data_IF_019797439622
#
_entry.id   IF_019797439622
#
_cell.length_a   1.000
_cell.length_b   1.000
_cell.length_c   1.000
_cell.angle_alpha   90.00
_cell.angle_beta   90.00
_cell.angle_gamma   90.00
#
_symmetry.space_group_name_H-M   'P 1'
#
loop_
_entity.id
_entity.type
_entity.pdbx_description
1 polymer ?
2 non-polymer ?
3 non-polymer ?
4 water ?
#
# COMPACT_ATOMS: atom_id res chain seq x y z
N UNK A 1 26.25 -25.43 -9.42
CA UNK A 1 25.98 -25.40 -7.98
C UNK A 1 25.90 -23.99 -7.36
N UNK A 2 25.30 -23.88 -6.19
CA UNK A 2 25.08 -22.59 -5.57
C UNK A 2 25.97 -22.32 -4.37
N UNK A 3 26.56 -21.12 -4.35
CA UNK A 3 27.38 -20.69 -3.23
C UNK A 3 26.60 -19.78 -2.28
N UNK A 4 25.30 -19.62 -2.53
CA UNK A 4 24.47 -18.78 -1.65
C UNK A 4 24.32 -19.36 -0.24
N UNK A 5 24.29 -18.49 0.78
CA UNK A 5 23.97 -18.97 2.13
C UNK A 5 22.51 -19.40 2.20
N UNK A 6 22.21 -20.34 3.09
CA UNK A 6 20.84 -20.77 3.34
C UNK A 6 20.04 -19.67 3.99
N UNK A 7 18.75 -19.65 3.71
CA UNK A 7 17.85 -18.71 4.36
C UNK A 7 17.71 -19.00 5.84
N UNK A 8 17.85 -17.98 6.67
CA UNK A 8 17.47 -18.08 8.07
C UNK A 8 16.63 -16.87 8.46
N UNK A 9 15.42 -17.14 8.94
CA UNK A 9 14.54 -16.08 9.40
C UNK A 9 15.16 -15.41 10.61
N UNK A 10 15.31 -14.09 10.54
CA UNK A 10 15.86 -13.30 11.66
C UNK A 10 15.04 -13.46 12.94
N UNK A 11 15.71 -13.30 14.06
CA UNK A 11 15.05 -13.31 15.35
C UNK A 11 13.94 -12.27 15.35
N UNK A 12 12.79 -12.61 15.93
CA UNK A 12 11.63 -11.70 16.04
C UNK A 12 12.07 -10.40 16.72
N UNK A 13 11.92 -9.27 16.02
CA UNK A 13 12.39 -7.99 16.58
C UNK A 13 11.33 -7.27 17.45
N UNK A 14 10.28 -7.97 17.87
CA UNK A 14 9.21 -7.39 18.68
C UNK A 14 8.79 -8.42 19.73
N UNK A 15 8.08 -7.98 20.78
CA UNK A 15 7.64 -8.94 21.80
C UNK A 15 6.78 -10.03 21.17
N UNK A 16 6.64 -11.15 21.84
CA UNK A 16 5.92 -12.28 21.26
C UNK A 16 4.41 -12.13 21.41
N UNK A 17 3.99 -11.21 22.27
CA UNK A 17 2.58 -10.91 22.42
C UNK A 17 2.32 -9.40 22.41
N UNK A 18 1.12 -9.02 22.01
CA UNK A 18 0.75 -7.62 21.86
C UNK A 18 0.46 -6.92 23.19
N UNK A 19 0.11 -7.71 24.20
CA UNK A 19 0.07 -7.24 25.59
C UNK A 19 -0.82 -8.13 26.44
N UNK A 20 -0.21 -9.12 27.09
CA UNK A 20 -0.90 -9.91 28.10
C UNK A 20 0.02 -10.24 29.27
N UNK A 32 -5.58 -17.59 15.85
CA UNK A 32 -6.51 -16.63 15.26
C UNK A 32 -6.24 -16.36 13.78
N UNK A 33 -7.30 -16.06 13.03
CA UNK A 33 -7.18 -15.56 11.66
C UNK A 33 -8.35 -14.66 11.27
N UNK A 34 -8.05 -13.53 10.64
CA UNK A 34 -9.10 -12.65 10.14
C UNK A 34 -10.12 -13.40 9.28
N UNK A 35 -11.37 -12.99 9.35
CA UNK A 35 -12.37 -13.39 8.37
C UNK A 35 -12.15 -12.57 7.11
N UNK A 36 -12.71 -12.99 5.98
CA UNK A 36 -12.63 -12.25 4.73
C UNK A 36 -13.32 -10.89 4.81
N UNK A 37 -12.90 -9.93 3.98
CA UNK A 37 -13.47 -8.60 4.05
C UNK A 37 -14.96 -8.59 3.72
N UNK A 38 -15.40 -9.56 2.93
CA UNK A 38 -16.81 -9.71 2.62
C UNK A 38 -17.61 -10.03 3.87
N UNK A 39 -16.93 -10.62 4.86
CA UNK A 39 -17.56 -10.98 6.13
C UNK A 39 -17.31 -9.89 7.19
N UNK A 40 -16.09 -9.34 7.21
CA UNK A 40 -15.74 -8.27 8.13
C UNK A 40 -16.64 -7.04 7.95
N UNK A 41 -16.83 -6.63 6.70
CA UNK A 41 -17.75 -5.52 6.43
C UNK A 41 -19.16 -6.06 6.30
N UNK A 42 -20.04 -5.56 7.15
CA UNK A 42 -21.45 -5.93 7.10
C UNK A 42 -22.17 -5.03 6.13
N UNK A 43 -21.97 -3.71 6.29
CA UNK A 43 -22.59 -2.75 5.40
C UNK A 43 -22.33 -3.16 3.96
N UNK A 44 -23.38 -3.25 3.16
CA UNK A 44 -23.24 -3.77 1.80
C UNK A 44 -22.79 -2.71 0.80
N UNK A 45 -23.12 -1.46 1.09
CA UNK A 45 -22.71 -0.37 0.24
C UNK A 45 -21.18 -0.30 0.20
N UNK A 46 -20.54 -0.38 1.35
CA UNK A 46 -19.09 -0.24 1.37
C UNK A 46 -18.45 -1.38 0.55
N UNK A 47 -19.07 -2.56 0.57
CA UNK A 47 -18.52 -3.69 -0.13
C UNK A 47 -18.62 -3.54 -1.65
N UNK A 48 -19.71 -2.91 -2.08
CA UNK A 48 -19.94 -2.62 -3.49
C UNK A 48 -18.87 -1.66 -3.99
N UNK A 49 -18.53 -0.67 -3.16
CA UNK A 49 -17.51 0.31 -3.55
C UNK A 49 -16.13 -0.35 -3.56
N UNK A 50 -15.90 -1.28 -2.64
CA UNK A 50 -14.62 -1.96 -2.56
C UNK A 50 -14.43 -2.79 -3.83
N UNK A 51 -15.47 -3.52 -4.21
CA UNK A 51 -15.41 -4.34 -5.40
C UNK A 51 -15.10 -3.51 -6.63
N UNK A 52 -15.74 -2.35 -6.74
CA UNK A 52 -15.52 -1.48 -7.89
C UNK A 52 -14.07 -0.97 -7.91
N UNK A 53 -13.60 -0.52 -6.75
CA UNK A 53 -12.23 -0.06 -6.62
C UNK A 53 -11.22 -1.12 -7.05
N UNK A 54 -11.42 -2.35 -6.59
CA UNK A 54 -10.55 -3.46 -6.99
C UNK A 54 -10.43 -3.61 -8.50
N UNK A 55 -11.45 -3.19 -9.22
CA UNK A 55 -11.40 -3.25 -10.67
C UNK A 55 -10.73 -2.02 -11.28
N UNK A 56 -11.14 -0.84 -10.82
CA UNK A 56 -10.81 0.37 -11.58
C UNK A 56 -9.70 1.22 -10.99
N UNK A 57 -9.33 0.98 -9.75
CA UNK A 57 -8.36 1.82 -9.07
C UNK A 57 -6.99 1.78 -9.75
N UNK A 58 -6.47 2.97 -10.05
CA UNK A 58 -5.24 3.13 -10.83
C UNK A 58 -3.97 2.67 -10.10
N UNK A 59 -3.86 2.97 -8.81
CA UNK A 59 -2.72 2.58 -8.01
C UNK A 59 -2.56 1.07 -8.00
N UNK A 60 -3.68 0.37 -7.87
CA UNK A 60 -3.65 -1.09 -7.79
C UNK A 60 -3.33 -1.67 -9.17
N UNK A 61 -3.92 -1.10 -10.20
CA UNK A 61 -3.61 -1.46 -11.57
C UNK A 61 -2.09 -1.31 -11.82
N UNK A 62 -1.52 -0.21 -11.32
CA UNK A 62 -0.09 0.03 -11.47
C UNK A 62 0.73 -1.02 -10.72
N UNK A 63 0.25 -1.40 -9.52
CA UNK A 63 0.94 -2.41 -8.74
C UNK A 63 0.90 -3.76 -9.45
N UNK A 64 -0.21 -4.04 -10.13
CA UNK A 64 -0.33 -5.27 -10.93
C UNK A 64 0.66 -5.26 -12.10
N UNK A 65 0.79 -4.11 -12.74
CA UNK A 65 1.72 -4.01 -13.85
C UNK A 65 3.17 -4.20 -13.40
N UNK A 66 3.49 -3.71 -12.19
CA UNK A 66 4.84 -3.87 -11.65
C UNK A 66 5.16 -5.35 -11.42
N UNK A 67 4.16 -6.12 -11.03
CA UNK A 67 4.37 -7.56 -10.91
C UNK A 67 4.72 -8.18 -12.27
N UNK A 68 4.02 -7.76 -13.32
CA UNK A 68 4.28 -8.32 -14.63
C UNK A 68 5.69 -7.96 -15.10
N UNK A 69 6.08 -6.73 -14.84
CA UNK A 69 7.37 -6.21 -15.20
C UNK A 69 8.49 -7.02 -14.54
N UNK A 70 8.33 -7.25 -13.24
CA UNK A 70 9.27 -8.02 -12.48
C UNK A 70 9.31 -9.48 -12.95
N UNK A 71 8.17 -10.00 -13.39
CA UNK A 71 8.13 -11.37 -13.92
C UNK A 71 8.97 -11.40 -15.20
N UNK A 72 8.81 -10.40 -16.06
CA UNK A 72 9.56 -10.31 -17.30
C UNK A 72 11.07 -10.14 -17.05
N UNK A 73 11.43 -9.32 -16.07
CA UNK A 73 12.83 -9.18 -15.69
C UNK A 73 13.38 -10.51 -15.17
N UNK A 74 12.58 -11.26 -14.45
CA UNK A 74 13.02 -12.60 -14.03
C UNK A 74 13.31 -13.44 -15.28
N UNK A 75 12.41 -13.42 -16.26
CA UNK A 75 12.61 -14.17 -17.49
C UNK A 75 13.85 -13.72 -18.27
N UNK A 76 14.04 -12.42 -18.40
CA UNK A 76 15.22 -11.87 -19.05
C UNK A 76 16.52 -12.40 -18.43
N UNK A 77 16.56 -12.42 -17.11
CA UNK A 77 17.77 -12.80 -16.40
C UNK A 77 18.00 -14.31 -16.49
N UNK A 78 16.91 -15.06 -16.44
CA UNK A 78 16.99 -16.50 -16.56
C UNK A 78 17.49 -16.91 -17.94
N UNK A 79 17.09 -16.15 -18.96
CA UNK A 79 17.47 -16.44 -20.34
C UNK A 79 18.99 -16.43 -20.48
N UNK A 80 19.65 -15.58 -19.72
CA UNK A 80 21.10 -15.46 -19.77
C UNK A 80 21.79 -16.75 -19.34
N UNK A 81 21.03 -17.68 -18.76
CA UNK A 81 21.58 -18.98 -18.39
C UNK A 81 21.58 -19.99 -19.54
N UNK A 82 20.85 -19.68 -20.60
CA UNK A 82 20.69 -20.66 -21.67
C UNK A 82 21.62 -20.35 -22.83
N UNK A 83 21.86 -21.35 -23.70
CA UNK A 83 22.71 -21.15 -24.89
C UNK A 83 22.14 -20.13 -25.86
N UNK A 84 23.03 -19.44 -26.57
CA UNK A 84 22.68 -18.55 -27.66
C UNK A 84 23.13 -19.12 -29.00
N UNK A 85 22.35 -18.87 -30.03
CA UNK A 85 22.73 -19.22 -31.39
C UNK A 85 22.48 -18.01 -32.31
N UNK A 86 23.53 -17.53 -32.95
CA UNK A 86 23.40 -16.35 -33.78
C UNK A 86 24.15 -16.45 -35.11
N UNK A 87 23.74 -15.65 -36.07
CA UNK A 87 24.38 -15.62 -37.38
C UNK A 87 25.26 -14.41 -37.55
N UNK A 88 26.21 -14.53 -38.47
CA UNK A 88 27.16 -13.47 -38.74
C UNK A 88 27.45 -13.50 -40.22
N UNK A 89 27.52 -12.33 -40.83
CA UNK A 89 27.86 -12.24 -42.23
C UNK A 89 28.84 -11.10 -42.38
N UNK A 90 29.88 -11.31 -43.18
CA UNK A 90 30.92 -10.32 -43.33
C UNK A 90 31.49 -10.28 -44.74
N UNK A 91 31.96 -9.10 -45.16
CA UNK A 91 32.71 -8.93 -46.39
C UNK A 91 33.88 -8.03 -46.06
N UNK A 92 35.05 -8.32 -46.63
CA UNK A 92 36.25 -7.57 -46.29
C UNK A 92 37.10 -7.22 -47.51
N UNK A 93 37.06 -5.95 -47.90
CA UNK A 93 37.95 -5.41 -48.91
C UNK A 93 39.11 -4.74 -48.21
N UNK A 94 40.31 -5.01 -48.67
CA UNK A 94 41.49 -4.34 -48.15
C UNK A 94 42.60 -4.40 -49.18
N UNK A 95 43.53 -3.46 -49.09
CA UNK A 95 44.64 -3.44 -50.00
C UNK A 95 45.77 -2.56 -49.50
N UNK A 96 46.90 -2.65 -50.19
CA UNK A 96 48.05 -1.84 -49.86
C UNK A 96 47.88 -0.42 -50.32
N UNK A 97 48.92 0.35 -50.10
CA UNK A 97 48.91 1.77 -50.35
C UNK A 97 50.03 2.08 -51.34
N UNK A 98 50.84 1.06 -51.63
CA UNK A 98 51.97 1.16 -52.55
C UNK A 98 52.69 -0.18 -52.59
N UNK A 99 52.96 -0.67 -53.81
CA UNK A 99 53.65 -1.94 -53.98
C UNK A 99 52.70 -3.09 -54.25
N UNK A 100 51.99 -3.01 -55.37
CA UNK A 100 50.88 -3.90 -55.72
C UNK A 100 49.58 -3.41 -55.13
N UNK A 101 48.85 -2.63 -55.91
CA UNK A 101 47.60 -2.05 -55.46
C UNK A 101 46.41 -2.92 -55.89
N UNK A 102 46.62 -4.24 -55.85
CA UNK A 102 45.51 -5.18 -56.05
C UNK A 102 44.73 -5.40 -54.75
N UNK A 103 43.41 -5.29 -54.84
CA UNK A 103 42.54 -5.44 -53.67
C UNK A 103 42.36 -6.91 -53.28
N UNK A 104 42.54 -7.20 -51.99
CA UNK A 104 42.18 -8.50 -51.42
C UNK A 104 40.73 -8.46 -50.95
N UNK A 105 40.03 -9.58 -51.12
CA UNK A 105 38.61 -9.61 -50.85
C UNK A 105 38.25 -10.96 -50.26
N UNK A 106 37.56 -10.94 -49.13
CA UNK A 106 37.14 -12.17 -48.46
C UNK A 106 35.74 -12.04 -47.88
N UNK A 107 34.91 -13.04 -48.13
CA UNK A 107 33.57 -13.10 -47.55
C UNK A 107 33.48 -14.24 -46.53
N UNK A 108 32.72 -14.04 -45.46
CA UNK A 108 32.53 -15.10 -44.48
C UNK A 108 31.13 -15.13 -43.88
N UNK A 109 30.74 -16.29 -43.36
CA UNK A 109 29.43 -16.49 -42.77
C UNK A 109 29.56 -17.45 -41.60
N UNK A 110 29.26 -16.95 -40.42
CA UNK A 110 29.35 -17.76 -39.22
C UNK A 110 27.99 -18.02 -38.59
N UNK A 111 27.83 -19.25 -38.11
CA UNK A 111 26.67 -19.62 -37.31
C UNK A 111 27.26 -20.11 -36.02
N UNK A 112 27.10 -19.37 -34.93
CA UNK A 112 27.73 -19.77 -33.68
C UNK A 112 26.84 -19.88 -32.46
N UNK A 113 27.09 -20.94 -31.71
CA UNK A 113 26.42 -21.23 -30.45
C UNK A 113 27.36 -20.89 -29.29
N UNK A 114 26.76 -20.55 -28.17
CA UNK A 114 27.50 -20.07 -27.01
C UNK A 114 26.78 -20.61 -25.77
N UNK A 115 27.55 -21.01 -24.77
CA UNK A 115 26.97 -21.58 -23.55
C UNK A 115 27.89 -21.47 -22.35
N UNK A 116 27.41 -20.81 -21.31
CA UNK A 116 28.12 -20.74 -20.05
C UNK A 116 27.66 -21.88 -19.16
N UNK A 117 28.63 -22.66 -18.69
CA UNK A 117 28.37 -23.83 -17.86
C UNK A 117 27.85 -23.45 -16.49
N UNK A 118 28.32 -22.31 -15.98
CA UNK A 118 27.81 -21.78 -14.71
C UNK A 118 27.97 -22.79 -13.61
N UNK A 119 29.16 -23.36 -13.50
CA UNK A 119 29.42 -24.40 -12.53
C UNK A 119 29.26 -23.96 -11.09
N UNK A 120 29.62 -22.71 -10.81
CA UNK A 120 29.53 -22.20 -9.45
C UNK A 120 28.32 -21.28 -9.25
N UNK A 121 27.38 -21.35 -10.18
CA UNK A 121 26.06 -20.77 -9.99
C UNK A 121 25.93 -19.25 -10.02
N UNK A 122 26.88 -18.56 -10.64
CA UNK A 122 26.75 -17.10 -10.79
C UNK A 122 25.44 -16.71 -11.47
N UNK A 123 25.19 -17.28 -12.64
CA UNK A 123 24.04 -16.93 -13.46
C UNK A 123 22.75 -17.47 -12.84
N UNK A 124 22.86 -18.66 -12.26
CA UNK A 124 21.71 -19.27 -11.60
C UNK A 124 21.23 -18.37 -10.45
N UNK A 125 22.18 -17.90 -9.67
CA UNK A 125 21.84 -17.07 -8.54
C UNK A 125 21.37 -15.66 -8.90
N UNK A 126 21.86 -15.12 -10.00
CA UNK A 126 21.39 -13.79 -10.41
C UNK A 126 19.94 -13.97 -10.80
N UNK A 127 19.63 -15.14 -11.34
CA UNK A 127 18.28 -15.47 -11.74
C UNK A 127 17.40 -15.66 -10.52
N UNK A 128 17.89 -16.42 -9.56
CA UNK A 128 17.15 -16.63 -8.33
C UNK A 128 16.88 -15.30 -7.64
N UNK A 129 17.83 -14.36 -7.72
CA UNK A 129 17.61 -13.04 -7.11
C UNK A 129 16.43 -12.34 -7.75
N UNK A 130 16.36 -12.40 -9.07
CA UNK A 130 15.27 -11.77 -9.81
C UNK A 130 13.95 -12.47 -9.56
N UNK A 131 14.00 -13.80 -9.38
CA UNK A 131 12.78 -14.52 -9.06
C UNK A 131 12.24 -14.09 -7.68
N UNK A 132 13.15 -13.85 -6.74
CA UNK A 132 12.77 -13.41 -5.41
C UNK A 132 12.25 -11.97 -5.45
N UNK A 133 12.89 -11.11 -6.24
CA UNK A 133 12.36 -9.75 -6.42
C UNK A 133 10.93 -9.74 -6.98
N UNK A 134 10.68 -10.68 -7.90
CA UNK A 134 9.37 -10.91 -8.47
C UNK A 134 8.37 -11.34 -7.39
N UNK A 135 8.74 -12.34 -6.62
CA UNK A 135 7.95 -12.77 -5.47
C UNK A 135 7.66 -11.60 -4.51
N UNK A 136 8.69 -10.85 -4.15
CA UNK A 136 8.51 -9.66 -3.30
C UNK A 136 7.52 -8.69 -3.92
N UNK A 137 7.58 -8.55 -5.24
CA UNK A 137 6.74 -7.59 -5.95
C UNK A 137 5.27 -8.06 -5.90
N UNK A 138 5.06 -9.37 -5.99
CA UNK A 138 3.70 -9.90 -5.82
C UNK A 138 3.16 -9.57 -4.43
N UNK A 139 4.02 -9.69 -3.42
CA UNK A 139 3.58 -9.38 -2.07
C UNK A 139 3.23 -7.90 -1.93
N UNK A 140 4.04 -7.04 -2.56
CA UNK A 140 3.81 -5.60 -2.49
C UNK A 140 2.44 -5.30 -3.11
N UNK A 141 2.16 -6.00 -4.19
CA UNK A 141 0.88 -5.93 -4.86
C UNK A 141 -0.26 -6.28 -3.89
N UNK A 142 -0.08 -7.38 -3.16
CA UNK A 142 -1.06 -7.83 -2.19
C UNK A 142 -1.26 -6.78 -1.10
N UNK A 143 -0.18 -6.09 -0.75
CA UNK A 143 -0.23 -5.02 0.23
C UNK A 143 -1.07 -3.84 -0.28
N UNK A 144 -0.83 -3.43 -1.52
CA UNK A 144 -1.61 -2.34 -2.10
C UNK A 144 -3.08 -2.74 -2.14
N UNK A 145 -3.33 -4.01 -2.41
CA UNK A 145 -4.67 -4.54 -2.45
C UNK A 145 -5.38 -4.38 -1.08
N UNK A 146 -4.73 -4.77 0.01
CA UNK A 146 -5.41 -4.65 1.29
C UNK A 146 -5.47 -3.21 1.79
N UNK A 147 -4.45 -2.44 1.45
CA UNK A 147 -4.47 -1.02 1.80
C UNK A 147 -5.60 -0.29 1.05
N UNK A 148 -5.90 -0.75 -0.16
CA UNK A 148 -6.96 -0.10 -0.93
C UNK A 148 -8.32 -0.42 -0.30
N UNK A 149 -8.51 -1.66 0.12
CA UNK A 149 -9.75 -2.08 0.75
C UNK A 149 -9.96 -1.22 2.00
N UNK A 150 -8.90 -1.06 2.77
CA UNK A 150 -8.93 -0.24 3.96
C UNK A 150 -9.32 1.20 3.60
N UNK A 151 -8.60 1.78 2.65
CA UNK A 151 -8.78 3.18 2.27
C UNK A 151 -10.17 3.50 1.71
N UNK A 152 -10.66 2.64 0.82
CA UNK A 152 -12.01 2.78 0.30
C UNK A 152 -13.03 2.75 1.45
N UNK A 153 -12.94 1.73 2.30
CA UNK A 153 -13.86 1.63 3.42
C UNK A 153 -13.83 2.90 4.29
N UNK A 154 -12.62 3.36 4.63
CA UNK A 154 -12.49 4.57 5.45
C UNK A 154 -13.11 5.76 4.72
N UNK A 155 -12.81 5.86 3.43
CA UNK A 155 -13.31 6.95 2.62
C UNK A 155 -14.83 6.89 2.60
N UNK A 156 -15.38 5.68 2.59
CA UNK A 156 -16.83 5.57 2.58
C UNK A 156 -17.41 6.09 3.90
N UNK A 157 -16.82 5.67 5.01
CA UNK A 157 -17.30 6.08 6.31
C UNK A 157 -17.10 7.57 6.57
N UNK A 158 -16.06 8.14 5.97
CA UNK A 158 -15.86 9.58 6.03
C UNK A 158 -16.98 10.31 5.30
N UNK A 159 -17.37 9.80 4.14
CA UNK A 159 -18.52 10.35 3.43
C UNK A 159 -19.76 10.28 4.33
N UNK A 160 -20.02 9.11 4.91
CA UNK A 160 -21.17 8.93 5.79
C UNK A 160 -21.09 9.86 7.01
N UNK A 161 -19.89 10.13 7.50
CA UNK A 161 -19.73 11.06 8.60
C UNK A 161 -20.18 12.43 8.14
N UNK A 162 -19.76 12.82 6.94
CA UNK A 162 -20.14 14.14 6.41
C UNK A 162 -21.67 14.26 6.32
N UNK A 163 -22.31 13.26 5.71
CA UNK A 163 -23.78 13.20 5.67
C UNK A 163 -24.39 13.40 7.06
N UNK A 164 -23.87 12.67 8.04
CA UNK A 164 -24.50 12.68 9.35
C UNK A 164 -24.32 14.03 10.02
N UNK A 165 -23.16 14.65 9.81
CA UNK A 165 -22.86 15.96 10.39
C UNK A 165 -23.75 17.01 9.76
N UNK A 166 -23.99 16.87 8.45
CA UNK A 166 -24.84 17.80 7.74
C UNK A 166 -26.26 17.65 8.29
N UNK A 167 -26.69 16.41 8.45
CA UNK A 167 -28.04 16.16 8.93
C UNK A 167 -28.30 16.74 10.34
N UNK A 168 -27.36 16.57 11.27
CA UNK A 168 -27.66 17.08 12.61
C UNK A 168 -27.57 18.60 12.61
N UNK A 169 -26.77 19.14 11.71
CA UNK A 169 -26.63 20.58 11.63
C UNK A 169 -27.94 21.20 11.15
N UNK A 170 -28.61 20.55 10.19
CA UNK A 170 -29.88 21.06 9.68
C UNK A 170 -31.01 20.97 10.71
N UNK A 171 -31.08 19.85 11.42
CA UNK A 171 -32.07 19.76 12.48
C UNK A 171 -31.77 20.69 13.64
N UNK A 172 -30.48 20.97 13.88
CA UNK A 172 -30.15 21.94 14.90
C UNK A 172 -30.57 23.33 14.43
N UNK A 173 -30.47 23.57 13.13
CA UNK A 173 -30.93 24.84 12.57
C UNK A 173 -32.42 25.01 12.84
N UNK A 174 -33.19 23.96 12.57
CA UNK A 174 -34.64 23.96 12.75
C UNK A 174 -34.99 24.24 14.21
N UNK A 175 -34.26 23.58 15.11
CA UNK A 175 -34.43 23.80 16.54
C UNK A 175 -34.20 25.25 16.96
N UNK A 176 -33.14 25.86 16.44
CA UNK A 176 -32.78 27.22 16.80
C UNK A 176 -33.78 28.21 16.24
N UNK A 177 -34.34 27.89 15.08
CA UNK A 177 -35.38 28.72 14.49
C UNK A 177 -36.66 28.67 15.35
N UNK A 178 -36.98 27.50 15.89
CA UNK A 178 -38.12 27.41 16.82
C UNK A 178 -37.80 28.21 18.08
N UNK A 179 -36.57 28.11 18.58
CA UNK A 179 -36.22 28.79 19.82
C UNK A 179 -36.38 30.28 19.62
N UNK A 180 -35.91 30.75 18.49
CA UNK A 180 -35.99 32.17 18.15
C UNK A 180 -37.44 32.63 18.02
N UNK A 181 -38.26 31.86 17.29
CA UNK A 181 -39.66 32.22 17.11
C UNK A 181 -40.32 32.37 18.48
N UNK A 182 -40.03 31.46 19.38
CA UNK A 182 -40.56 31.53 20.73
C UNK A 182 -40.13 32.81 21.46
N UNK A 183 -38.85 33.17 21.39
CA UNK A 183 -38.41 34.35 22.12
C UNK A 183 -39.09 35.60 21.55
N UNK A 184 -39.27 35.63 20.24
CA UNK A 184 -39.97 36.70 19.55
C UNK A 184 -41.39 36.83 20.09
N UNK A 185 -42.09 35.71 20.15
CA UNK A 185 -43.43 35.70 20.70
C UNK A 185 -43.44 36.27 22.11
N UNK A 186 -42.48 35.85 22.93
CA UNK A 186 -42.36 36.36 24.31
C UNK A 186 -42.21 37.87 24.33
N UNK A 187 -41.36 38.38 23.43
CA UNK A 187 -41.10 39.80 23.36
C UNK A 187 -42.37 40.53 22.95
N UNK A 188 -43.16 39.91 22.08
CA UNK A 188 -44.41 40.51 21.62
C UNK A 188 -45.41 40.63 22.77
N UNK A 189 -45.10 39.98 23.88
CA UNK A 189 -45.92 40.04 25.08
C UNK A 189 -45.15 40.74 26.18
N UNK A 190 -44.16 41.53 25.79
CA UNK A 190 -43.31 42.25 26.73
C UNK A 190 -42.89 41.35 27.86
N UNK A 191 -42.41 40.16 27.53
CA UNK A 191 -42.12 39.14 28.53
C UNK A 191 -40.64 38.74 28.58
N UNK A 192 -39.92 38.97 27.49
CA UNK A 192 -38.50 38.69 27.49
C UNK A 192 -37.73 39.98 27.25
N UNK A 193 -36.53 39.86 26.71
CA UNK A 193 -35.77 41.05 26.37
C UNK A 193 -34.99 40.94 25.06
N UNK A 194 -34.41 42.06 24.67
CA UNK A 194 -33.86 42.19 23.35
C UNK A 194 -32.50 41.49 23.31
N UNK A 195 -31.93 41.23 24.48
CA UNK A 195 -30.67 40.52 24.58
C UNK A 195 -30.90 39.05 24.22
N UNK A 196 -31.87 38.43 24.88
CA UNK A 196 -32.22 37.03 24.63
C UNK A 196 -32.54 36.82 23.15
N UNK A 197 -33.24 37.78 22.56
CA UNK A 197 -33.62 37.68 21.16
C UNK A 197 -32.39 37.67 20.25
N UNK A 198 -31.46 38.58 20.50
CA UNK A 198 -30.28 38.63 19.66
C UNK A 198 -29.43 37.37 19.85
N UNK A 199 -29.40 36.84 21.07
CA UNK A 199 -28.68 35.60 21.31
C UNK A 199 -29.28 34.45 20.50
N UNK A 200 -30.61 34.35 20.49
CA UNK A 200 -31.26 33.29 19.72
C UNK A 200 -31.03 33.47 18.23
N UNK A 201 -30.92 34.71 17.79
CA UNK A 201 -30.69 34.97 16.37
C UNK A 201 -29.27 34.56 15.97
N UNK A 202 -28.31 34.96 16.78
CA UNK A 202 -26.92 34.63 16.53
C UNK A 202 -26.71 33.15 16.23
N UNK A 203 -27.21 32.27 17.09
CA UNK A 203 -26.91 30.85 16.94
C UNK A 203 -27.51 30.27 15.69
N UNK A 204 -28.57 30.90 15.17
CA UNK A 204 -29.07 30.47 13.88
C UNK A 204 -27.94 30.66 12.85
N UNK A 205 -27.27 31.81 12.90
CA UNK A 205 -26.26 32.13 11.88
C UNK A 205 -25.05 31.22 12.00
N UNK A 206 -24.58 30.97 13.22
CA UNK A 206 -23.42 30.12 13.37
C UNK A 206 -23.75 28.71 12.85
N UNK A 207 -24.99 28.29 13.04
CA UNK A 207 -25.40 26.97 12.57
C UNK A 207 -25.45 26.93 11.03
N UNK A 208 -25.90 28.01 10.39
CA UNK A 208 -25.85 28.07 8.92
C UNK A 208 -24.41 27.95 8.43
N UNK A 209 -23.50 28.50 9.21
CA UNK A 209 -22.09 28.42 8.88
C UNK A 209 -21.65 26.97 8.94
N UNK A 210 -22.07 26.25 9.98
CA UNK A 210 -21.71 24.85 10.12
C UNK A 210 -22.26 24.00 8.97
N UNK A 211 -23.50 24.30 8.59
CA UNK A 211 -24.16 23.63 7.47
C UNK A 211 -23.33 23.79 6.20
N UNK A 212 -22.97 25.02 5.88
CA UNK A 212 -22.10 25.29 4.73
C UNK A 212 -20.76 24.55 4.83
N UNK A 213 -20.21 24.46 6.05
CA UNK A 213 -18.96 23.72 6.20
C UNK A 213 -19.16 22.22 5.89
N UNK A 214 -20.25 21.64 6.38
CA UNK A 214 -20.51 20.22 6.19
C UNK A 214 -20.83 19.92 4.72
N UNK A 215 -21.49 20.84 4.04
CA UNK A 215 -21.64 20.68 2.59
C UNK A 215 -20.28 20.59 1.89
N UNK A 216 -19.35 21.47 2.25
CA UNK A 216 -18.00 21.38 1.73
C UNK A 216 -17.39 20.01 1.94
N UNK A 217 -17.41 19.54 3.19
CA UNK A 217 -16.77 18.29 3.58
C UNK A 217 -17.39 17.12 2.84
N UNK A 218 -18.72 17.17 2.67
CA UNK A 218 -19.40 16.15 1.89
C UNK A 218 -18.85 16.12 0.46
N UNK A 219 -18.80 17.28 -0.18
CA UNK A 219 -18.31 17.36 -1.55
C UNK A 219 -16.87 16.82 -1.65
N UNK A 220 -16.04 17.17 -0.68
CA UNK A 220 -14.66 16.73 -0.64
C UNK A 220 -14.59 15.21 -0.49
N UNK A 221 -15.48 14.68 0.35
CA UNK A 221 -15.52 13.25 0.62
C UNK A 221 -15.89 12.51 -0.64
N UNK A 222 -16.84 13.07 -1.39
CA UNK A 222 -17.31 12.46 -2.63
C UNK A 222 -16.20 12.40 -3.66
N UNK A 223 -15.49 13.51 -3.81
CA UNK A 223 -14.40 13.60 -4.74
C UNK A 223 -13.24 12.66 -4.39
N UNK A 224 -12.97 12.46 -3.10
CA UNK A 224 -11.90 11.56 -2.67
C UNK A 224 -12.30 10.12 -2.97
N UNK A 225 -13.57 9.82 -2.74
CA UNK A 225 -14.08 8.49 -2.94
C UNK A 225 -14.01 8.14 -4.43
N UNK A 226 -14.39 9.08 -5.28
CA UNK A 226 -14.34 8.82 -6.71
C UNK A 226 -12.91 8.65 -7.24
N UNK A 227 -11.96 9.40 -6.68
CA UNK A 227 -10.56 9.18 -7.03
C UNK A 227 -10.16 7.74 -6.68
N UNK A 228 -10.53 7.30 -5.48
CA UNK A 228 -10.15 5.95 -5.05
C UNK A 228 -10.80 4.84 -5.89
N UNK A 229 -12.06 5.04 -6.27
CA UNK A 229 -12.77 4.07 -7.07
C UNK A 229 -12.22 4.00 -8.48
N UNK A 230 -11.69 5.12 -8.96
CA UNK A 230 -11.35 5.25 -10.37
C UNK A 230 -12.60 5.19 -11.23
N UNK A 231 -13.75 5.57 -10.67
CA UNK A 231 -14.98 5.64 -11.47
C UNK A 231 -15.87 6.73 -10.93
N UNK A 232 -16.79 7.21 -11.77
CA UNK A 232 -17.52 8.43 -11.48
C UNK A 232 -19.02 8.30 -11.62
N UNK A 233 -19.52 7.11 -11.33
CA UNK A 233 -20.95 6.88 -11.27
C UNK A 233 -21.55 7.54 -10.04
N UNK A 234 -22.85 7.44 -9.88
CA UNK A 234 -23.53 8.04 -8.74
C UNK A 234 -22.95 7.57 -7.40
N UNK A 235 -22.94 8.48 -6.44
CA UNK A 235 -22.34 8.18 -5.15
C UNK A 235 -23.35 7.58 -4.19
N UNK A 236 -22.87 6.86 -3.16
CA UNK A 236 -23.84 6.37 -2.19
C UNK A 236 -24.56 7.54 -1.55
N UNK A 237 -25.84 7.34 -1.24
CA UNK A 237 -26.62 8.32 -0.50
C UNK A 237 -26.38 8.11 0.98
N UNK A 238 -26.86 9.02 1.80
CA UNK A 238 -26.74 8.88 3.24
C UNK A 238 -27.42 7.58 3.67
N UNK A 239 -26.77 6.80 4.53
CA UNK A 239 -27.49 5.70 5.13
C UNK A 239 -27.25 5.71 6.62
N UNK A 240 -28.05 4.93 7.35
CA UNK A 240 -27.82 4.82 8.78
C UNK A 240 -26.61 3.91 8.99
N UNK A 241 -25.64 4.37 9.77
CA UNK A 241 -24.42 3.62 9.99
C UNK A 241 -24.11 3.51 11.49
N UNK A 242 -23.68 2.33 11.92
CA UNK A 242 -23.36 2.13 13.33
C UNK A 242 -22.31 1.05 13.58
N UNK A 243 -22.05 0.78 14.86
CA UNK A 243 -20.98 -0.14 15.23
C UNK A 243 -21.17 -1.53 14.63
N UNK A 244 -22.38 -1.85 14.18
CA UNK A 244 -22.65 -3.15 13.56
C UNK A 244 -22.35 -3.14 12.06
N UNK A 245 -21.96 -1.98 11.53
CA UNK A 245 -21.56 -1.90 10.12
C UNK A 245 -20.28 -2.72 9.85
N UNK A 246 -19.51 -2.97 10.90
CA UNK A 246 -18.31 -3.78 10.80
C UNK A 246 -18.49 -4.90 11.80
N UNK A 247 -17.95 -6.06 11.46
CA UNK A 247 -17.91 -7.18 12.39
C UNK A 247 -16.57 -7.14 13.10
N UNK A 248 -16.47 -6.31 14.14
CA UNK A 248 -15.16 -5.97 14.74
C UNK A 248 -14.36 -7.19 15.27
N UNK A 249 -13.07 -7.21 14.99
CA UNK A 249 -12.23 -8.36 15.28
C UNK A 249 -12.27 -8.78 16.75
N UNK A 250 -12.43 -10.08 16.98
CA UNK A 250 -12.32 -10.60 18.34
C UNK A 250 -11.00 -11.35 18.46
N UNK A 251 -10.21 -11.03 19.48
CA UNK A 251 -8.86 -11.57 19.59
C UNK A 251 -8.60 -12.29 20.90
N UNK A 252 -7.98 -13.47 20.82
CA UNK A 252 -7.54 -14.19 22.02
C UNK A 252 -6.73 -13.26 22.92
N UNK A 253 -6.68 -13.56 24.22
CA UNK A 253 -5.99 -12.68 25.16
C UNK A 253 -4.49 -12.65 24.93
N UNK A 254 -3.94 -13.77 24.49
CA UNK A 254 -2.51 -13.84 24.27
C UNK A 254 -2.11 -13.95 22.82
N UNK A 255 -2.82 -13.25 21.94
CA UNK A 255 -2.52 -13.30 20.51
C UNK A 255 -1.02 -13.11 20.27
N UNK A 256 -0.44 -14.07 19.56
CA UNK A 256 0.98 -14.05 19.26
C UNK A 256 1.31 -12.99 18.19
N UNK A 257 2.47 -12.33 18.35
CA UNK A 257 3.04 -11.41 17.36
C UNK A 257 3.21 -12.10 16.02
N UNK A 258 3.33 -13.41 16.07
CA UNK A 258 3.62 -14.22 14.91
C UNK A 258 2.58 -14.00 13.80
N UNK A 259 1.38 -13.54 14.16
CA UNK A 259 0.37 -13.22 13.16
C UNK A 259 0.91 -12.20 12.14
N UNK A 260 1.81 -11.33 12.59
CA UNK A 260 2.34 -10.29 11.71
C UNK A 260 3.04 -10.87 10.48
N UNK A 261 3.64 -12.06 10.65
CA UNK A 261 4.51 -12.59 9.61
C UNK A 261 3.68 -13.01 8.40
N UNK A 262 2.37 -12.94 8.57
CA UNK A 262 1.44 -13.23 7.47
C UNK A 262 1.09 -12.00 6.61
N UNK A 263 1.36 -10.79 7.10
CA UNK A 263 1.08 -9.60 6.31
C UNK A 263 1.88 -9.70 5.01
N UNK A 264 1.33 -9.18 3.90
CA UNK A 264 2.08 -9.18 2.64
C UNK A 264 3.37 -8.37 2.74
N UNK A 265 3.33 -7.22 3.41
CA UNK A 265 4.52 -6.36 3.44
C UNK A 265 5.68 -7.04 4.14
N UNK A 266 5.38 -7.92 5.08
CA UNK A 266 6.43 -8.63 5.80
C UNK A 266 6.94 -9.78 4.94
N UNK A 267 6.04 -10.47 4.25
CA UNK A 267 6.46 -11.52 3.32
C UNK A 267 7.32 -10.92 2.21
N UNK A 268 6.98 -9.71 1.80
CA UNK A 268 7.76 -9.01 0.79
C UNK A 268 9.21 -8.89 1.26
N UNK A 269 9.37 -8.44 2.50
CA UNK A 269 10.68 -8.27 3.10
C UNK A 269 11.46 -9.59 3.13
N UNK A 270 10.73 -10.68 3.38
CA UNK A 270 11.33 -12.00 3.46
C UNK A 270 11.92 -12.40 2.11
N UNK A 271 11.15 -12.19 1.06
CA UNK A 271 11.60 -12.46 -0.30
C UNK A 271 12.79 -11.58 -0.68
N UNK A 272 12.80 -10.33 -0.20
CA UNK A 272 13.94 -9.44 -0.46
C UNK A 272 15.18 -10.00 0.22
N UNK A 273 14.99 -10.59 1.39
CA UNK A 273 16.08 -11.19 2.12
C UNK A 273 16.65 -12.38 1.34
N UNK A 274 15.78 -13.17 0.73
CA UNK A 274 16.20 -14.31 -0.09
C UNK A 274 16.95 -13.89 -1.35
N UNK A 275 16.48 -12.80 -1.96
CA UNK A 275 17.15 -12.21 -3.09
C UNK A 275 18.59 -11.80 -2.70
N UNK A 276 18.75 -11.30 -1.49
CA UNK A 276 20.05 -10.81 -1.08
C UNK A 276 20.98 -12.01 -0.85
N UNK A 277 20.42 -13.08 -0.30
CA UNK A 277 21.18 -14.32 -0.14
C UNK A 277 21.69 -14.83 -1.48
N UNK A 278 20.84 -14.72 -2.50
CA UNK A 278 21.19 -15.20 -3.82
C UNK A 278 22.31 -14.34 -4.40
N UNK A 279 22.26 -13.03 -4.14
CA UNK A 279 23.29 -12.13 -4.61
C UNK A 279 24.63 -12.38 -3.94
N UNK A 280 24.60 -12.88 -2.71
CA UNK A 280 25.84 -13.28 -2.08
C UNK A 280 26.45 -14.49 -2.82
N UNK A 281 25.60 -15.45 -3.15
CA UNK A 281 26.02 -16.61 -3.92
C UNK A 281 26.68 -16.19 -5.23
N UNK A 282 26.04 -15.25 -5.93
CA UNK A 282 26.53 -14.75 -7.22
C UNK A 282 27.90 -14.10 -7.09
N UNK A 283 28.04 -13.26 -6.07
CA UNK A 283 29.32 -12.58 -5.83
C UNK A 283 30.43 -13.57 -5.43
N UNK A 284 30.09 -14.60 -4.65
CA UNK A 284 31.08 -15.62 -4.31
C UNK A 284 31.59 -16.35 -5.55
N UNK A 285 30.66 -16.67 -6.44
CA UNK A 285 30.99 -17.38 -7.69
C UNK A 285 32.06 -16.66 -8.50
N UNK A 286 32.13 -15.34 -8.37
CA UNK A 286 33.08 -14.57 -9.16
C UNK A 286 34.54 -14.95 -8.85
N UNK A 287 34.78 -15.49 -7.66
CA UNK A 287 36.15 -15.82 -7.25
C UNK A 287 36.63 -17.10 -7.93
N UNK A 288 35.70 -17.84 -8.53
CA UNK A 288 36.01 -19.19 -9.02
C UNK A 288 36.13 -19.22 -10.52
N UNK A 289 36.77 -20.28 -11.04
CA UNK A 289 36.91 -20.38 -12.50
C UNK A 289 35.54 -20.46 -13.15
N UNK A 290 35.46 -19.99 -14.39
CA UNK A 290 34.23 -20.08 -15.15
C UNK A 290 34.52 -20.73 -16.51
N UNK A 291 33.67 -21.67 -16.89
CA UNK A 291 33.87 -22.46 -18.10
C UNK A 291 32.80 -22.15 -19.14
N UNK A 292 33.25 -21.73 -20.32
CA UNK A 292 32.34 -21.43 -21.42
C UNK A 292 32.55 -22.38 -22.57
N UNK A 293 31.62 -22.34 -23.51
CA UNK A 293 31.64 -23.28 -24.60
C UNK A 293 31.07 -22.59 -25.82
N UNK A 294 31.88 -22.50 -26.87
CA UNK A 294 31.41 -21.98 -28.15
C UNK A 294 31.71 -22.97 -29.28
N UNK A 295 30.73 -23.14 -30.16
CA UNK A 295 30.81 -24.06 -31.27
C UNK A 295 30.21 -23.36 -32.48
N UNK A 296 30.81 -23.56 -33.64
CA UNK A 296 30.37 -22.87 -34.83
C UNK A 296 30.50 -23.62 -36.15
N UNK A 297 29.57 -23.32 -37.05
CA UNK A 297 29.71 -23.68 -38.45
C UNK A 297 30.04 -22.37 -39.17
N UNK A 298 30.96 -22.45 -40.11
CA UNK A 298 31.54 -21.25 -40.67
C UNK A 298 31.91 -21.51 -42.12
N UNK A 299 31.98 -20.44 -42.93
CA UNK A 299 32.46 -20.55 -44.29
C UNK A 299 33.24 -19.30 -44.65
N UNK A 300 34.01 -19.38 -45.73
CA UNK A 300 34.74 -18.22 -46.23
C UNK A 300 35.18 -18.42 -47.67
N UNK A 301 35.28 -17.33 -48.42
CA UNK A 301 35.77 -17.39 -49.78
C UNK A 301 36.09 -16.00 -50.30
N UNK A 302 36.96 -15.94 -51.31
CA UNK A 302 37.38 -14.66 -51.89
C UNK A 302 36.34 -14.12 -52.85
N UNK A 303 35.37 -14.97 -53.21
CA UNK A 303 34.24 -14.52 -54.00
C UNK A 303 32.92 -15.12 -53.47
N UNK A 304 31.82 -14.48 -53.83
CA UNK A 304 30.50 -14.83 -53.32
C UNK A 304 30.02 -16.16 -53.88
N UNK A 305 30.40 -16.46 -55.12
CA UNK A 305 29.86 -17.64 -55.79
C UNK A 305 30.19 -18.93 -55.02
N UNK A 306 31.47 -19.14 -54.74
CA UNK A 306 31.87 -20.33 -53.98
C UNK A 306 31.81 -20.10 -52.48
N UNK A 307 30.95 -19.20 -52.03
CA UNK A 307 30.82 -18.91 -50.60
C UNK A 307 30.22 -20.10 -49.86
N UNK A 308 28.95 -20.36 -50.11
CA UNK A 308 28.24 -21.43 -49.41
C UNK A 308 28.58 -22.81 -49.91
N UNK A 309 29.74 -22.93 -50.54
CA UNK A 309 30.25 -24.23 -50.94
C UNK A 309 30.69 -25.03 -49.72
N UNK A 310 30.09 -26.20 -49.52
CA UNK A 310 30.74 -27.19 -48.69
C UNK A 310 32.01 -27.45 -49.46
N UNK A 311 33.11 -26.98 -48.90
CA UNK A 311 34.38 -26.85 -49.60
C UNK A 311 35.01 -25.69 -48.88
N UNK A 312 34.19 -24.68 -48.65
CA UNK A 312 34.59 -23.47 -47.95
C UNK A 312 34.18 -23.51 -46.49
N UNK A 313 33.44 -24.56 -46.13
CA UNK A 313 32.88 -24.67 -44.79
C UNK A 313 33.83 -25.20 -43.74
N UNK A 314 33.55 -24.86 -42.48
CA UNK A 314 34.31 -25.36 -41.34
C UNK A 314 33.42 -25.48 -40.13
N UNK A 315 33.52 -26.61 -39.44
CA UNK A 315 32.84 -26.75 -38.17
C UNK A 315 33.89 -26.43 -37.12
N UNK A 316 33.45 -26.25 -35.88
CA UNK A 316 34.32 -25.72 -34.85
C UNK A 316 33.78 -26.00 -33.44
N UNK A 317 34.66 -26.22 -32.47
CA UNK A 317 34.26 -26.53 -31.10
C UNK A 317 35.33 -26.12 -30.10
N UNK A 318 35.01 -25.15 -29.24
CA UNK A 318 36.04 -24.51 -28.43
C UNK A 318 35.62 -24.27 -26.98
N UNK A 319 35.96 -25.21 -26.09
CA UNK A 319 35.71 -24.96 -24.66
C UNK A 319 36.77 -24.00 -24.10
N UNK A 320 36.37 -23.13 -23.18
CA UNK A 320 37.30 -22.19 -22.56
C UNK A 320 37.10 -22.06 -21.04
N UNK A 321 38.20 -21.86 -20.33
CA UNK A 321 38.11 -21.66 -18.90
C UNK A 321 38.84 -20.39 -18.55
N UNK A 322 38.18 -19.53 -17.77
CA UNK A 322 38.81 -18.35 -17.22
C UNK A 322 39.05 -18.55 -15.73
N UNK A 323 40.22 -18.12 -15.27
CA UNK A 323 40.59 -18.28 -13.86
C UNK A 323 41.01 -16.94 -13.27
N UNK A 324 40.19 -16.39 -12.38
CA UNK A 324 40.53 -15.15 -11.69
C UNK A 324 41.74 -15.42 -10.80
N UNK A 325 42.76 -14.57 -10.85
CA UNK A 325 43.94 -14.77 -10.01
C UNK A 325 44.11 -13.60 -9.05
N UNK A 326 44.34 -12.43 -9.61
CA UNK A 326 44.49 -11.22 -8.82
C UNK A 326 43.69 -10.09 -9.47
N UNK A 327 42.85 -9.43 -8.69
CA UNK A 327 42.08 -8.33 -9.24
C UNK A 327 42.00 -7.13 -8.32
N UNK A 328 43.03 -6.98 -7.49
CA UNK A 328 43.19 -5.79 -6.66
C UNK A 328 42.03 -5.56 -5.68
N UNK A 329 41.38 -6.64 -5.24
CA UNK A 329 40.26 -6.52 -4.31
C UNK A 329 38.92 -6.18 -4.97
N UNK A 330 38.83 -6.26 -6.30
CA UNK A 330 37.56 -6.05 -6.99
C UNK A 330 36.48 -7.04 -6.53
N UNK A 331 36.82 -8.33 -6.61
CA UNK A 331 35.86 -9.38 -6.29
C UNK A 331 35.47 -9.32 -4.83
N UNK A 332 36.46 -9.04 -4.00
CA UNK A 332 36.24 -8.98 -2.57
C UNK A 332 35.35 -7.78 -2.22
N UNK A 333 35.48 -6.68 -2.94
CA UNK A 333 34.70 -5.48 -2.61
C UNK A 333 33.26 -5.75 -3.00
N UNK A 334 33.11 -6.39 -4.15
CA UNK A 334 31.80 -6.71 -4.66
C UNK A 334 31.08 -7.71 -3.74
N UNK A 335 31.83 -8.70 -3.25
CA UNK A 335 31.26 -9.59 -2.24
C UNK A 335 30.83 -8.80 -1.00
N UNK A 336 31.67 -7.89 -0.52
CA UNK A 336 31.31 -7.08 0.64
C UNK A 336 29.99 -6.30 0.44
N UNK A 337 29.83 -5.70 -0.73
CA UNK A 337 28.60 -4.98 -1.02
C UNK A 337 27.39 -5.92 -0.87
N UNK A 338 27.48 -7.11 -1.46
CA UNK A 338 26.40 -8.09 -1.38
C UNK A 338 26.11 -8.48 0.08
N UNK A 339 27.15 -8.66 0.88
CA UNK A 339 26.96 -9.07 2.27
C UNK A 339 26.36 -7.95 3.09
N UNK A 340 26.80 -6.73 2.81
CA UNK A 340 26.31 -5.56 3.54
C UNK A 340 24.85 -5.33 3.18
N UNK A 341 24.50 -5.59 1.92
CA UNK A 341 23.14 -5.41 1.42
C UNK A 341 22.20 -6.46 1.99
N UNK A 342 22.74 -7.63 2.31
CA UNK A 342 21.96 -8.69 2.92
C UNK A 342 21.66 -8.27 4.35
N UNK A 343 22.66 -7.67 5.00
CA UNK A 343 22.45 -7.15 6.34
C UNK A 343 21.42 -6.03 6.32
N UNK A 344 21.40 -5.25 5.23
CA UNK A 344 20.40 -4.17 5.11
C UNK A 344 19.00 -4.76 4.99
N UNK A 345 18.87 -5.86 4.26
CA UNK A 345 17.59 -6.53 4.09
C UNK A 345 17.09 -7.08 5.41
N UNK A 346 18.01 -7.57 6.24
CA UNK A 346 17.65 -8.04 7.57
C UNK A 346 17.08 -6.91 8.43
N UNK A 347 17.73 -5.76 8.41
CA UNK A 347 17.27 -4.60 9.15
C UNK A 347 15.91 -4.13 8.62
N UNK A 348 15.77 -4.11 7.30
CA UNK A 348 14.52 -3.74 6.64
C UNK A 348 13.37 -4.63 7.08
N UNK A 349 13.62 -5.93 7.06
CA UNK A 349 12.69 -6.92 7.60
C UNK A 349 12.31 -6.60 9.05
N UNK A 350 13.31 -6.31 9.88
CA UNK A 350 13.06 -5.95 11.28
C UNK A 350 12.21 -4.69 11.41
N UNK A 351 12.52 -3.69 10.59
CA UNK A 351 11.79 -2.43 10.61
C UNK A 351 10.33 -2.64 10.26
N UNK A 352 10.10 -3.49 9.27
CA UNK A 352 8.76 -3.72 8.77
C UNK A 352 7.93 -4.37 9.87
N UNK A 353 8.54 -5.30 10.60
CA UNK A 353 7.83 -5.96 11.68
C UNK A 353 7.59 -5.04 12.86
N UNK A 354 8.58 -4.24 13.23
CA UNK A 354 8.40 -3.33 14.34
C UNK A 354 7.32 -2.33 14.03
N UNK A 355 7.30 -1.85 12.79
CA UNK A 355 6.26 -0.92 12.38
C UNK A 355 4.87 -1.56 12.43
N UNK A 356 4.79 -2.82 11.99
CA UNK A 356 3.52 -3.54 12.03
C UNK A 356 3.07 -3.71 13.46
N UNK A 357 4.02 -4.00 14.35
CA UNK A 357 3.69 -4.21 15.75
C UNK A 357 3.12 -2.92 16.33
N UNK A 358 3.71 -1.79 15.97
CA UNK A 358 3.21 -0.51 16.44
C UNK A 358 1.77 -0.26 15.97
N UNK A 359 1.48 -0.60 14.72
CA UNK A 359 0.14 -0.39 14.17
C UNK A 359 -0.90 -1.20 14.94
N UNK A 360 -0.60 -2.46 15.24
CA UNK A 360 -1.54 -3.30 15.97
C UNK A 360 -1.71 -2.83 17.41
N UNK A 361 -0.59 -2.52 18.08
CA UNK A 361 -0.63 -2.04 19.46
C UNK A 361 -1.41 -0.72 19.60
N UNK A 362 -1.13 0.23 18.73
CA UNK A 362 -1.87 1.49 18.73
C UNK A 362 -3.38 1.26 18.54
N UNK A 363 -3.75 0.45 17.55
CA UNK A 363 -5.17 0.21 17.29
C UNK A 363 -5.87 -0.47 18.48
N UNK A 364 -5.19 -1.41 19.14
CA UNK A 364 -5.76 -2.01 20.36
C UNK A 364 -5.97 -0.96 21.44
N UNK A 365 -4.98 -0.12 21.66
CA UNK A 365 -5.10 0.90 22.69
C UNK A 365 -6.22 1.88 22.33
N UNK A 366 -6.31 2.23 21.06
CA UNK A 366 -7.27 3.21 20.59
C UNK A 366 -8.69 2.67 20.70
N UNK A 367 -8.84 1.37 20.49
CA UNK A 367 -10.14 0.74 20.64
C UNK A 367 -10.68 0.91 22.05
N UNK A 368 -9.83 0.68 23.06
CA UNK A 368 -10.25 0.87 24.44
C UNK A 368 -10.55 2.36 24.69
N UNK A 369 -9.65 3.24 24.25
CA UNK A 369 -9.79 4.67 24.50
C UNK A 369 -11.05 5.23 23.88
N UNK A 370 -11.29 4.85 22.63
CA UNK A 370 -12.43 5.37 21.89
C UNK A 370 -13.74 4.86 22.47
N UNK A 371 -13.77 3.59 22.90
CA UNK A 371 -14.99 3.05 23.48
C UNK A 371 -15.32 3.78 24.77
N UNK A 372 -14.30 4.05 25.56
CA UNK A 372 -14.46 4.76 26.82
C UNK A 372 -14.84 6.23 26.59
N UNK A 373 -14.27 6.88 25.58
CA UNK A 373 -14.66 8.26 25.26
C UNK A 373 -16.11 8.32 24.82
N UNK A 374 -16.52 7.37 23.98
CA UNK A 374 -17.88 7.35 23.45
C UNK A 374 -18.89 7.14 24.59
N UNK A 375 -18.68 6.11 25.38
CA UNK A 375 -19.50 5.87 26.55
C UNK A 375 -19.63 7.14 27.41
N UNK A 376 -18.50 7.78 27.73
CA UNK A 376 -18.56 8.97 28.58
C UNK A 376 -19.31 10.11 27.88
N UNK A 377 -19.11 10.22 26.58
CA UNK A 377 -19.70 11.28 25.80
C UNK A 377 -21.22 11.10 25.68
N UNK A 378 -21.66 9.85 25.62
CA UNK A 378 -23.08 9.56 25.60
C UNK A 378 -23.73 9.99 26.91
N UNK A 379 -23.09 9.68 28.03
CA UNK A 379 -23.64 10.07 29.32
C UNK A 379 -23.65 11.59 29.45
N UNK A 380 -22.63 12.23 28.91
CA UNK A 380 -22.57 13.69 28.89
C UNK A 380 -23.72 14.29 28.08
N UNK A 381 -23.93 13.77 26.88
CA UNK A 381 -25.04 14.20 26.04
C UNK A 381 -26.39 14.10 26.78
N UNK A 382 -26.66 12.92 27.35
CA UNK A 382 -27.89 12.71 28.13
C UNK A 382 -28.02 13.77 29.23
N UNK A 383 -26.91 14.11 29.87
CA UNK A 383 -26.97 15.11 30.92
C UNK A 383 -27.28 16.48 30.32
N UNK A 384 -26.74 16.75 29.13
CA UNK A 384 -26.96 18.05 28.50
C UNK A 384 -28.41 18.23 28.05
N UNK A 385 -29.03 17.15 27.57
CA UNK A 385 -30.43 17.19 27.17
C UNK A 385 -31.30 17.59 28.37
N UNK A 386 -31.02 16.99 29.52
CA UNK A 386 -31.75 17.29 30.75
C UNK A 386 -31.52 18.76 31.17
N UNK A 387 -30.25 19.15 31.17
CA UNK A 387 -29.85 20.53 31.45
C UNK A 387 -30.60 21.54 30.57
N UNK A 388 -30.67 21.27 29.28
CA UNK A 388 -31.39 22.16 28.36
C UNK A 388 -32.84 22.32 28.80
N UNK A 389 -33.52 21.19 29.02
CA UNK A 389 -34.90 21.18 29.48
C UNK A 389 -35.11 21.99 30.78
N UNK A 390 -34.25 21.75 31.77
CA UNK A 390 -34.32 22.51 33.03
C UNK A 390 -34.07 24.00 32.80
N UNK A 391 -33.14 24.34 31.93
CA UNK A 391 -32.81 25.74 31.69
C UNK A 391 -33.99 26.46 31.05
N UNK A 392 -34.65 25.79 30.11
CA UNK A 392 -35.80 26.37 29.44
C UNK A 392 -36.90 26.69 30.45
N UNK A 393 -37.21 25.71 31.29
CA UNK A 393 -38.27 25.88 32.27
C UNK A 393 -37.95 27.06 33.19
N UNK A 394 -36.73 27.07 33.74
CA UNK A 394 -36.30 28.15 34.63
C UNK A 394 -36.27 29.50 33.91
N UNK A 395 -35.88 29.51 32.65
CA UNK A 395 -35.84 30.77 31.92
C UNK A 395 -37.23 31.30 31.65
N UNK A 396 -38.12 30.40 31.23
CA UNK A 396 -39.48 30.78 30.91
C UNK A 396 -40.27 31.24 32.14
N UNK A 397 -39.74 30.95 33.33
CA UNK A 397 -40.39 31.43 34.55
C UNK A 397 -39.63 32.59 35.17
N UNK A 398 -38.78 33.24 34.37
CA UNK A 398 -38.01 34.40 34.81
C UNK A 398 -37.00 34.13 35.93
N UNK A 399 -36.62 32.89 36.13
CA UNK A 399 -35.69 32.55 37.22
C UNK A 399 -34.22 32.65 36.83
N UNK A 400 -33.91 32.58 35.53
CA UNK A 400 -32.53 32.68 35.06
C UNK A 400 -32.50 33.34 33.69
N UNK A 401 -31.32 33.85 33.32
CA UNK A 401 -31.16 34.53 32.04
C UNK A 401 -31.15 33.53 30.88
N UNK A 402 -31.34 34.06 29.68
CA UNK A 402 -31.38 33.22 28.50
C UNK A 402 -29.99 32.61 28.23
N UNK A 403 -28.96 33.17 28.84
CA UNK A 403 -27.61 32.63 28.65
C UNK A 403 -27.55 31.17 29.08
N UNK A 404 -28.38 30.79 30.04
CA UNK A 404 -28.49 29.40 30.47
C UNK A 404 -28.96 28.53 29.32
N UNK A 405 -29.91 29.03 28.54
CA UNK A 405 -30.46 28.25 27.43
C UNK A 405 -29.44 28.17 26.29
N UNK A 406 -28.89 29.33 25.94
CA UNK A 406 -27.88 29.42 24.90
C UNK A 406 -26.71 28.45 25.20
N UNK A 407 -26.22 28.50 26.43
CA UNK A 407 -25.06 27.71 26.83
C UNK A 407 -25.36 26.22 26.72
N UNK A 408 -26.55 25.84 27.16
CA UNK A 408 -26.91 24.45 27.15
C UNK A 408 -27.08 23.96 25.70
N UNK A 409 -27.70 24.79 24.84
CA UNK A 409 -27.82 24.47 23.41
C UNK A 409 -26.47 24.28 22.71
N UNK A 410 -25.56 25.21 22.95
CA UNK A 410 -24.25 25.19 22.32
C UNK A 410 -23.50 23.91 22.67
N UNK A 411 -23.48 23.59 23.96
CA UNK A 411 -22.75 22.42 24.43
C UNK A 411 -23.38 21.14 23.91
N UNK A 412 -24.71 21.13 23.83
CA UNK A 412 -25.44 19.99 23.33
C UNK A 412 -25.06 19.73 21.87
N UNK A 413 -25.06 20.80 21.09
CA UNK A 413 -24.76 20.69 19.67
C UNK A 413 -23.31 20.26 19.47
N UNK A 414 -22.38 20.83 20.24
CA UNK A 414 -20.96 20.49 20.11
C UNK A 414 -20.72 19.03 20.47
N UNK A 415 -21.46 18.54 21.47
CA UNK A 415 -21.29 17.17 21.94
C UNK A 415 -21.80 16.20 20.89
N UNK A 416 -22.91 16.53 20.25
CA UNK A 416 -23.45 15.70 19.16
C UNK A 416 -22.45 15.58 17.99
N UNK A 417 -21.83 16.69 17.61
CA UNK A 417 -20.84 16.66 16.54
C UNK A 417 -19.61 15.84 16.96
N UNK A 418 -19.25 15.94 18.23
CA UNK A 418 -18.08 15.25 18.75
C UNK A 418 -18.32 13.75 18.77
N UNK A 419 -19.54 13.38 19.16
CA UNK A 419 -19.96 12.00 19.23
C UNK A 419 -19.96 11.35 17.84
N UNK A 420 -20.45 12.08 16.84
CA UNK A 420 -20.34 11.60 15.45
C UNK A 420 -18.87 11.36 15.03
N UNK A 421 -17.99 12.29 15.37
CA UNK A 421 -16.58 12.17 15.01
C UNK A 421 -15.94 10.97 15.70
N UNK A 422 -16.33 10.73 16.95
CA UNK A 422 -15.79 9.61 17.72
C UNK A 422 -16.21 8.27 17.15
N UNK A 423 -17.46 8.17 16.73
CA UNK A 423 -17.95 6.94 16.13
C UNK A 423 -17.27 6.67 14.80
N UNK A 424 -17.00 7.73 14.04
CA UNK A 424 -16.20 7.58 12.83
C UNK A 424 -14.79 7.09 13.16
N UNK A 425 -14.16 7.70 14.17
CA UNK A 425 -12.79 7.30 14.57
C UNK A 425 -12.76 5.84 14.97
N UNK A 426 -13.83 5.42 15.65
CA UNK A 426 -13.90 4.04 16.09
C UNK A 426 -13.91 3.11 14.87
N UNK A 427 -14.78 3.40 13.89
CA UNK A 427 -14.79 2.55 12.69
C UNK A 427 -13.49 2.55 11.91
N UNK A 428 -12.83 3.70 11.83
CA UNK A 428 -11.55 3.78 11.15
C UNK A 428 -10.55 2.92 11.88
N UNK A 429 -10.58 2.98 13.20
CA UNK A 429 -9.63 2.23 13.99
C UNK A 429 -9.88 0.72 13.88
N UNK A 430 -11.15 0.32 13.87
CA UNK A 430 -11.48 -1.09 13.68
C UNK A 430 -10.97 -1.56 12.32
N UNK A 431 -11.14 -0.72 11.29
CA UNK A 431 -10.68 -1.05 9.96
C UNK A 431 -9.15 -1.15 9.93
N UNK A 432 -8.50 -0.18 10.57
CA UNK A 432 -7.04 -0.17 10.67
C UNK A 432 -6.51 -1.42 11.39
N UNK A 433 -7.24 -1.86 12.42
CA UNK A 433 -6.84 -3.03 13.19
C UNK A 433 -6.93 -4.27 12.29
N UNK A 434 -8.10 -4.45 11.70
CA UNK A 434 -8.32 -5.53 10.73
C UNK A 434 -7.19 -5.56 9.71
N UNK A 435 -6.87 -4.39 9.16
CA UNK A 435 -5.88 -4.31 8.10
C UNK A 435 -4.48 -4.62 8.62
N UNK A 436 -4.16 -4.10 9.80
CA UNK A 436 -2.85 -4.28 10.39
C UNK A 436 -2.58 -5.75 10.75
N UNK A 437 -3.66 -6.50 10.97
CA UNK A 437 -3.57 -7.93 11.22
C UNK A 437 -3.51 -8.72 9.91
N UNK A 438 -3.46 -8.03 8.77
CA UNK A 438 -3.31 -8.71 7.50
C UNK A 438 -4.55 -8.69 6.63
N UNK A 439 -5.63 -8.10 7.14
CA UNK A 439 -6.84 -7.93 6.34
C UNK A 439 -7.50 -9.26 6.02
N UNK A 440 -8.21 -9.31 4.90
CA UNK A 440 -8.78 -10.56 4.43
C UNK A 440 -7.82 -11.37 3.57
X LIG B 1 32.41 -28.00 -9.13
X LIG B 1 33.87 -28.26 -8.88
X LIG B 1 34.24 -29.37 -7.93
X LIG B 1 35.59 -30.02 -8.08
X LIG B 1 35.71 -31.10 -9.08
X LIG B 1 31.94 -28.23 -10.26
X LIG B 1 30.05 -30.93 -7.04
X LIG B 1 31.22 -31.54 -6.29
X LIG B 1 31.53 -33.00 -6.51
X LIG B 1 32.67 -33.32 -7.45
X LIG B 1 32.41 -33.75 -8.74
X LIG B 1 33.13 -33.13 -9.90
X LIG B 1 29.16 -31.64 -7.49
X LIG B 1 31.52 -27.80 -8.08
X LIG B 1 30.17 -27.72 -8.43
X LIG B 1 29.28 -28.88 -8.05
X LIG B 1 29.85 -29.55 -6.97
X LIG B 1 27.93 -28.34 -7.72
X LIG C 1 24.15 -25.96 -10.00
X LIG C 1 25.70 -25.63 -11.78
X LIG C 1 25.29 -25.70 -10.31
X LIG C 1 26.08 -27.03 -12.28
X LIG C 1 25.46 -27.43 -13.60
X LIG C 1 26.48 -28.16 -14.47
X LIG D 1 -34.10 27.91 6.03
X LIG D 1 -35.00 27.08 6.83
X LIG D 1 -34.18 29.30 6.48
X LIG D 1 -32.72 27.44 6.18
X LIG D 1 -34.49 27.84 4.62
X LIG E 1 -38.74 25.85 22.19
X LIG E 1 -39.54 26.03 23.39
X LIG E 1 -38.08 27.11 21.86
X LIG E 1 -37.72 24.83 22.42
X LIG E 1 -39.59 25.44 21.08
X LIG F 1 -9.88 -10.67 -2.00
X LIG F 1 -9.53 -10.52 -0.60
X LIG F 1 -10.31 -9.39 -2.58
X LIG F 1 -8.72 -11.16 -2.74
X LIG F 1 -10.98 -11.63 -2.13
X LIG G 1 -21.25 23.42 -1.19
X LIG G 1 -22.49 24.15 -1.45
X LIG G 1 -20.29 23.69 -2.25
X LIG G 1 -20.70 23.84 0.09
X LIG G 1 -21.53 21.98 -1.17
X LIG H 1 0.32 -5.04 4.81
X LIG H 1 -0.50 -5.32 5.99
X LIG H 1 0.74 -3.65 4.80
X LIG H 1 1.48 -5.92 4.81
X LIG H 1 -0.43 -5.32 3.59
X LIG I 1 34.33 -20.00 -58.00
X LIG I 1 34.60 -19.50 -56.65
X LIG I 1 35.04 -19.11 -58.92
X LIG I 1 34.87 -21.36 -58.13
X LIG I 1 32.89 -20.03 -58.24
X LIG J 1 40.16 -10.02 -5.83
X LIG J 1 39.15 -9.19 -5.18
X LIG J 1 41.43 -9.30 -5.92
X LIG J 1 40.35 -11.27 -5.08
X LIG J 1 39.70 -10.38 -7.18
#
# INVERSE_FOLDING_TARGET
CSLAPDYQRPAMPVPQQFSLSQNGLVNAADNYQNAGWRTFFVDNQVKTLISEALVNNRDLRMATLKVQEARAQYRLTDADRYPQLNGEGSGSWSGNLKGNTATTREFSTGLNASFDLDFFGRLKNMSEAERQNYLATEEAQRAVHILLVSNVAQSYFNQQLAYAQLQIAEETLRNYQQSYAFVEKQLLTGSSNVLALEQARGVIESTRSDIAKRQGELAQANNALQLLLGSYGKLPQAQTVNSDSLQSVKLPAGLSSQILLQRPDIMEAEHALMAANANIGAARAAFFPSISLTSGISTASSDLSSLFNASSGMWNFIPKIEIPIFNAGRNQANLDIAEIRQQQSVVNYEQKIQNAFKEVADALALRQSLNDQISAQQRYLASLQITLQRARALYQHGAVSYLEVLDAERSLFATRQTLLDLNYARQVNEISLYTALGGGHHHHHH
UNL CA1 CA2 CA3 CA4 CA5 OA1 CB1 CB2 CB3 CB4 CB5 CB6 OB1 OG1 CG1 CG2 OG2 CG3
UNL O1 C1 C2 C3 C4 C5
SO4 S O1 O2 O3 O4
SO4 S O1 O2 O3 O4
SO4 S O1 O2 O3 O4
SO4 S O1 O2 O3 O4
SO4 S O1 O2 O3 O4
SO4 S O1 O2 O3 O4
SO4 S O1 O2 O3 O4
#
